data_IF_684587728757
#
_entry.id   IF_684587728757
#
_cell.length_a   1.000
_cell.length_b   1.000
_cell.length_c   1.000
_cell.angle_alpha   90.00
_cell.angle_beta   90.00
_cell.angle_gamma   90.00
#
_symmetry.space_group_name_H-M   'P 1'
#
loop_
_entity.id
_entity.type
_entity.pdbx_description
1 polymer ?
#
# COMPACT_ATOMS: atom_id res chain seq x y z
N UNK A 1 27.61 -10.70 21.61
CA UNK A 1 27.38 -11.01 20.12
C UNK A 1 26.13 -11.12 19.02
N UNK A 2 26.82 -11.13 18.12
CA UNK A 2 25.40 -11.02 17.03
C UNK A 2 25.96 -12.51 16.21
N UNK A 3 24.35 -12.95 15.35
CA UNK A 3 24.63 -13.90 14.96
C UNK A 3 23.93 -13.55 12.97
N UNK A 4 24.54 -14.38 12.23
CA UNK A 4 24.34 -14.32 10.87
C UNK A 4 23.92 -15.17 10.03
N UNK A 5 22.66 -15.37 9.52
CA UNK A 5 22.42 -16.02 8.24
C UNK A 5 22.45 -15.85 7.20
N UNK A 6 22.08 -16.56 6.07
CA UNK A 6 21.94 -16.65 4.38
C UNK A 6 20.96 -17.51 4.11
N UNK A 7 20.30 -16.90 2.76
CA UNK A 7 19.32 -17.80 2.32
C UNK A 7 20.12 -18.08 1.17
N UNK A 8 19.55 -18.74 0.28
CA UNK A 8 20.35 -19.23 -1.36
C UNK A 8 19.94 -18.34 -2.11
N UNK A 9 19.00 -17.39 -2.08
CA UNK A 9 18.76 -16.25 -2.45
C UNK A 9 19.98 -14.96 -2.55
N UNK A 10 21.12 -14.72 -1.56
CA UNK A 10 21.54 -13.90 -0.79
C UNK A 10 20.99 -12.84 -0.18
N UNK A 11 20.19 -13.15 0.70
CA UNK A 11 19.26 -11.99 1.52
C UNK A 11 20.18 -12.60 2.47
N UNK A 12 20.38 -11.93 3.76
CA UNK A 12 21.47 -11.65 4.91
C UNK A 12 20.07 -11.57 6.17
N UNK A 13 19.72 -12.10 6.75
CA UNK A 13 19.23 -12.15 8.24
C UNK A 13 20.49 -11.85 9.53
N UNK A 14 20.10 -10.82 10.53
CA UNK A 14 21.09 -10.61 11.44
C UNK A 14 20.18 -9.98 12.76
N UNK A 15 20.57 -10.98 13.34
CA UNK A 15 20.41 -10.68 14.63
C UNK A 15 21.15 -9.68 15.56
N UNK A 16 21.02 -8.29 15.79
CA UNK A 16 21.13 -7.41 16.56
C UNK A 16 21.00 -7.78 18.09
N UNK A 17 22.24 -7.85 18.33
CA UNK A 17 21.79 -8.01 19.73
C UNK A 17 21.96 -6.84 20.99
N UNK A 18 22.50 -5.25 20.29
CA UNK A 18 22.11 -4.27 21.02
C UNK A 18 21.10 -3.99 20.86
N UNK A 19 20.19 -3.97 20.05
CA UNK A 19 18.80 -3.13 19.17
C UNK A 19 17.63 -4.30 19.45
N UNK A 20 17.91 -5.80 20.46
CA UNK A 20 16.97 -6.80 20.95
C UNK A 20 16.49 -7.22 19.38
N UNK A 21 16.47 -7.75 18.53
CA UNK A 21 15.49 -7.18 17.33
C UNK A 21 16.45 -8.56 15.87
N UNK A 22 15.64 -8.80 15.04
CA UNK A 22 16.43 -9.30 13.61
C UNK A 22 16.16 -8.47 12.64
N UNK A 23 17.12 -8.36 11.76
CA UNK A 23 17.01 -7.59 10.61
C UNK A 23 17.42 -8.34 9.12
N UNK A 24 16.75 -7.86 8.62
CA UNK A 24 16.81 -8.80 6.60
C UNK A 24 17.42 -8.00 6.32
N UNK A 25 18.57 -7.92 5.34
CA UNK A 25 19.45 -7.31 4.56
C UNK A 25 19.59 -8.01 3.45
N UNK A 26 19.79 -7.10 1.69
CA UNK A 26 20.20 -7.23 1.14
C UNK A 26 21.59 -8.65 0.87
N UNK A 27 21.95 -8.52 0.01
CA UNK A 27 23.13 -9.39 -0.28
C UNK A 27 24.43 -8.55 -0.62
N UNK A 28 23.81 -7.23 -0.57
CA UNK A 28 24.71 -5.69 -0.17
C UNK A 28 24.86 -4.98 0.56
N UNK A 29 24.60 -5.94 2.08
CA UNK A 29 24.47 -5.42 2.92
C UNK A 29 23.32 -4.32 3.52
N UNK A 30 22.23 -3.98 2.26
CA UNK A 30 20.93 -2.89 2.41
C UNK A 30 20.16 -3.55 3.48
N UNK A 31 19.89 -2.82 4.65
CA UNK A 31 18.77 -3.09 5.10
C UNK A 31 17.54 -2.99 4.36
N UNK A 32 16.61 -4.55 4.68
CA UNK A 32 15.30 -4.31 3.99
C UNK A 32 14.02 -3.98 4.99
N UNK A 33 14.42 -4.76 6.01
CA UNK A 33 13.27 -5.31 7.07
C UNK A 33 13.96 -5.36 8.54
N UNK A 34 13.00 -4.76 9.49
CA UNK A 34 12.88 -5.68 10.98
C UNK A 34 12.22 -6.61 10.79
N UNK A 35 12.38 -8.14 11.32
CA UNK A 35 11.51 -9.07 12.16
C UNK A 35 10.75 -8.91 13.38
N UNK A 36 9.96 -8.82 12.99
CA UNK A 36 8.54 -8.84 14.44
C UNK A 36 8.32 -10.36 15.07
N UNK A 37 8.43 -10.59 16.43
CA UNK A 37 7.84 -11.27 16.91
C UNK A 37 6.46 -11.50 17.02
N UNK A 38 5.99 -12.20 16.77
CA UNK A 38 4.41 -12.30 16.66
C UNK A 38 3.64 -11.96 18.00
N UNK A 39 3.86 -11.74 18.91
CA UNK A 39 3.99 -12.09 20.08
C UNK A 39 3.57 -10.32 20.95
N UNK A 40 4.26 -9.65 19.99
CA UNK A 40 4.62 -8.42 20.35
C UNK A 40 5.90 -8.47 21.12
N UNK A 41 6.34 -9.31 21.65
CA UNK A 41 8.18 -9.12 22.57
C UNK A 41 9.29 -9.03 21.77
N UNK A 42 10.18 -8.67 22.03
CA UNK A 42 11.28 -8.45 21.76
C UNK A 42 12.36 -9.21 21.91
N UNK A 43 13.15 -9.04 21.23
CA UNK A 43 14.22 -10.52 20.39
C UNK A 43 15.45 -10.73 21.21
N UNK A 44 15.59 -11.43 22.35
CA UNK A 44 16.25 -12.02 23.21
C UNK A 44 18.24 -11.53 22.82
N UNK A 45 18.54 -11.73 23.89
CA UNK A 45 20.21 -10.70 23.74
C UNK A 45 20.81 -12.41 23.42
N UNK A 46 20.32 -12.54 22.17
CA UNK A 46 21.03 -14.14 21.51
C UNK A 46 22.59 -14.05 21.06
N UNK A 47 23.20 -14.74 21.23
CA UNK A 47 24.85 -15.27 20.39
C UNK A 47 24.75 -15.71 19.58
N UNK A 48 23.36 -16.51 19.00
CA UNK A 48 23.55 -17.68 18.22
C UNK A 48 21.95 -17.90 17.82
N UNK A 49 21.07 -18.03 16.52
CA UNK A 49 20.06 -18.51 16.40
C UNK A 49 20.17 -19.59 15.02
N UNK A 50 19.24 -20.52 14.86
CA UNK A 50 19.04 -21.31 14.04
C UNK A 50 17.28 -21.27 13.62
N UNK A 51 17.64 -20.78 12.07
CA UNK A 51 16.10 -21.25 11.54
C UNK A 51 15.85 -22.50 10.83
N UNK A 52 14.50 -23.04 11.69
CA UNK A 52 14.08 -24.51 10.37
C UNK A 52 13.74 -24.40 8.89
N UNK A 53 13.74 -24.77 8.33
CA UNK A 53 13.32 -25.04 6.90
C UNK A 53 11.42 -25.02 7.08
N UNK A 54 11.05 -25.49 8.46
CA UNK A 54 9.85 -24.93 8.98
C UNK A 54 9.34 -23.30 9.35
N UNK A 55 10.11 -22.47 9.14
CA UNK A 55 9.91 -21.40 9.19
C UNK A 55 9.85 -20.77 10.80
N UNK A 56 10.35 -21.65 11.47
CA UNK A 56 10.77 -21.64 12.99
C UNK A 56 11.82 -21.27 13.17
N UNK A 57 11.94 -20.16 14.27
CA UNK A 57 14.00 -19.18 14.40
C UNK A 57 13.82 -19.87 16.10
N UNK A 58 14.77 -20.68 16.24
CA UNK A 58 15.26 -20.96 16.98
C UNK A 58 16.10 -19.93 18.18
N UNK A 59 16.43 -19.04 18.73
CA UNK A 59 17.29 -18.70 19.48
C UNK A 59 17.47 -18.55 20.86
N UNK A 60 19.01 -18.81 21.34
CA UNK A 60 19.54 -18.77 22.60
C UNK A 60 19.42 -17.55 23.32
N UNK A 61 18.31 -17.73 24.58
CA UNK A 61 18.56 -16.23 25.52
C UNK A 61 19.12 -16.78 26.42
N UNK A 62 20.63 -16.56 26.19
CA UNK A 62 21.85 -16.49 27.04
C UNK A 62 21.17 -15.71 28.50
N UNK A 63 20.63 -15.23 28.47
CA UNK A 63 20.55 -13.68 29.92
C UNK A 63 19.86 -14.77 30.95
N UNK A 64 18.59 -15.97 30.37
CA UNK A 64 17.61 -16.18 31.04
C UNK A 64 17.81 -17.71 30.92
N UNK A 65 18.86 -18.36 30.34
CA UNK A 65 19.61 -19.64 30.46
C UNK A 65 18.11 -20.84 29.91
N UNK A 66 17.33 -19.95 28.53
CA UNK A 66 16.63 -20.69 27.74
C UNK A 66 17.16 -20.55 26.27
N UNK A 67 15.99 -21.79 25.81
CA UNK A 67 15.92 -21.83 24.33
C UNK A 67 14.40 -21.25 23.80
N UNK A 68 14.12 -20.16 23.00
CA UNK A 68 13.05 -19.97 22.47
C UNK A 68 12.57 -20.21 20.89
N UNK A 69 11.30 -20.57 20.87
CA UNK A 69 11.17 -20.73 19.54
C UNK A 69 10.50 -19.63 18.93
N UNK A 70 10.51 -18.86 17.80
CA UNK A 70 9.71 -17.79 17.51
C UNK A 70 9.49 -18.60 16.12
N UNK A 71 7.98 -18.26 16.19
CA UNK A 71 7.18 -18.29 14.49
C UNK A 71 7.29 -16.98 14.23
N UNK A 72 7.63 -16.65 12.90
CA UNK A 72 8.14 -15.70 12.05
C UNK A 72 7.07 -15.32 10.82
N UNK A 73 6.04 -14.16 10.60
CA UNK A 73 5.37 -14.18 9.64
C UNK A 73 3.85 -14.62 9.74
N UNK A 74 3.52 -14.17 11.02
CA UNK A 74 2.12 -14.71 11.43
C UNK A 74 1.53 -13.84 12.18
N UNK A 75 0.20 -12.59 11.88
CA UNK A 75 -0.89 -12.76 12.89
C UNK A 75 -1.76 -14.01 12.65
N UNK A 76 -2.11 -14.92 13.33
CA UNK A 76 -2.02 -16.25 13.41
C UNK A 76 -3.38 -16.55 11.88
N UNK A 77 -2.54 -17.71 11.22
CA UNK A 77 -3.90 -18.95 10.78
C UNK A 77 -3.09 -20.39 11.00
N UNK A 78 -4.01 -21.33 10.72
CA UNK A 78 -4.30 -22.31 11.45
C UNK A 78 -2.99 -23.69 12.03
N UNK A 79 -3.16 -24.43 12.53
CA UNK A 79 -2.80 -25.68 12.57
C UNK A 79 -2.35 -26.25 11.15
N UNK A 80 -1.16 -26.83 10.38
CA UNK A 80 -0.89 -27.56 8.99
C UNK A 80 -0.24 -26.46 7.79
N UNK A 81 0.18 -25.75 8.26
CA UNK A 81 0.96 -25.16 7.28
C UNK A 81 1.79 -25.57 6.73
N UNK A 82 2.32 -26.12 5.22
CA UNK A 82 3.02 -26.59 5.13
C UNK A 82 4.44 -25.62 4.96
N UNK A 83 5.65 -26.38 5.12
CA UNK A 83 6.82 -26.16 5.80
C UNK A 83 7.82 -25.75 4.41
N UNK A 84 8.17 -25.02 3.80
CA UNK A 84 9.19 -24.59 3.14
C UNK A 84 10.42 -23.41 3.76
N UNK A 85 11.08 -23.19 2.97
CA UNK A 85 12.01 -21.83 3.77
C UNK A 85 11.98 -20.58 3.55
N UNK A 86 10.19 -20.63 3.79
CA UNK A 86 9.05 -19.06 3.73
C UNK A 86 9.74 -18.20 4.53
N UNK A 87 10.98 -18.27 5.54
CA UNK A 87 11.25 -17.09 6.71
C UNK A 87 11.61 -15.83 6.14
N UNK A 88 12.61 -16.24 4.43
CA UNK A 88 12.76 -14.88 3.77
C UNK A 88 11.84 -14.09 3.05
N UNK A 89 10.86 -15.24 2.49
CA UNK A 89 9.41 -15.01 1.72
C UNK A 89 8.38 -14.56 2.39
N UNK A 90 8.21 -15.07 3.44
CA UNK A 90 7.30 -14.00 4.17
C UNK A 90 7.78 -12.66 4.83
N UNK A 91 8.67 -12.55 4.87
CA UNK A 91 9.27 -11.27 5.50
C UNK A 91 9.22 -10.32 4.02
N UNK A 92 9.28 -10.51 3.45
CA UNK A 92 9.24 -10.16 1.95
C UNK A 92 8.17 -9.70 1.35
N UNK A 93 7.24 -10.35 1.45
CA UNK A 93 5.65 -10.82 0.78
C UNK A 93 4.84 -9.60 1.71
N UNK A 94 5.40 -9.29 2.83
CA UNK A 94 4.88 -8.69 3.89
C UNK A 94 5.00 -6.88 3.84
N UNK A 95 6.57 -6.77 3.35
CA UNK A 95 6.99 -5.46 2.69
C UNK A 95 5.88 -5.04 1.37
N UNK A 96 5.87 -5.83 0.40
CA UNK A 96 5.78 -5.78 -0.92
C UNK A 96 4.00 -5.39 -1.24
N UNK A 97 3.48 -6.27 -0.04
CA UNK A 97 1.76 -5.99 -0.20
C UNK A 97 1.18 -4.62 0.70
N UNK A 98 2.19 -4.13 1.86
CA UNK A 98 2.08 -2.90 2.06
C UNK A 98 2.06 -1.88 1.14
N UNK A 99 3.39 -1.89 0.26
CA UNK A 99 4.00 -1.06 -0.61
C UNK A 99 2.84 -0.74 -1.65
N UNK A 100 2.65 -2.07 -1.88
CA UNK A 100 1.11 -2.13 -3.15
C UNK A 100 0.12 -1.35 -2.74
N UNK A 101 -0.46 -1.86 -1.89
CA UNK A 101 -1.09 -1.23 -1.11
C UNK A 101 -1.52 0.10 -0.97
N UNK A 102 -0.43 0.47 -0.71
CA UNK A 102 0.15 2.46 -0.32
C UNK A 102 0.24 2.85 -1.87
N UNK A 103 0.25 2.57 -2.55
CA UNK A 103 0.38 2.83 -4.38
C UNK A 103 -1.21 2.78 -4.63
N UNK A 104 -1.80 1.80 -4.15
CA UNK A 104 -3.50 1.37 -4.91
C UNK A 104 -4.57 2.95 -3.96
N UNK A 105 -3.88 3.06 -2.83
CA UNK A 105 -4.47 3.90 -2.06
C UNK A 105 -4.32 5.31 -2.75
N UNK A 106 -2.99 5.61 -3.41
CA UNK A 106 -2.58 7.18 -3.66
C UNK A 106 -3.29 6.98 -4.99
N UNK A 107 -3.19 6.07 -6.03
CA UNK A 107 -3.80 5.94 -6.78
C UNK A 107 -5.52 6.19 -6.68
N UNK A 108 -6.25 5.38 -5.83
CA UNK A 108 -7.55 5.89 -6.12
C UNK A 108 -7.67 7.29 -5.33
N UNK A 109 -7.22 7.93 -4.62
CA UNK A 109 -6.94 9.18 -4.25
C UNK A 109 -6.73 10.10 -5.70
N UNK A 110 -5.94 9.90 -6.04
CA UNK A 110 -5.67 10.72 -7.32
C UNK A 110 -7.42 10.80 -8.35
N UNK A 111 -7.61 9.13 -8.32
CA UNK A 111 -9.04 9.36 -9.10
C UNK A 111 -9.95 10.07 -9.24
N UNK A 112 -10.24 9.86 -7.40
CA UNK A 112 -11.35 10.63 -7.01
C UNK A 112 -10.94 11.81 -7.16
N UNK A 113 -9.96 12.94 -6.87
CA UNK A 113 -9.82 14.15 -7.11
C UNK A 113 -9.95 14.18 -8.65
N UNK A 114 -9.73 13.51 -9.43
CA UNK A 114 -10.29 13.86 -10.58
C UNK A 114 -11.17 13.73 -11.17
N UNK A 115 -11.93 12.88 -10.61
CA UNK A 115 -13.71 13.01 -11.05
C UNK A 115 -14.32 14.04 -10.63
N UNK A 116 -13.95 14.68 -9.27
CA UNK A 116 -14.42 16.09 -8.69
C UNK A 116 -14.03 17.37 -9.52
N UNK A 117 -12.61 17.45 -10.18
CA UNK A 117 -12.74 18.35 -10.93
C UNK A 117 -12.97 18.23 -12.54
N UNK A 118 -12.94 17.12 -12.72
CA UNK A 118 -14.37 17.00 -14.48
C UNK A 118 -15.69 16.97 -14.11
N UNK A 119 -16.30 17.13 -12.71
CA UNK A 119 -17.51 17.26 -12.52
C UNK A 119 -17.69 18.67 -12.21
N UNK A 120 -16.91 19.41 -11.83
CA UNK A 120 -16.87 20.94 -11.89
C UNK A 120 -16.47 21.66 -13.13
N UNK A 121 -15.62 20.97 -13.80
CA UNK A 121 -15.37 21.60 -15.39
C UNK A 121 -16.87 21.21 -16.49
N UNK A 122 -17.98 20.04 -16.19
CA UNK A 122 -18.56 19.81 -16.92
C UNK A 122 -20.07 20.61 -16.41
N UNK A 123 -20.32 21.51 -14.75
CA UNK A 123 -20.86 21.71 -14.75
C UNK A 123 -20.45 23.06 -15.02
N UNK A 124 -19.66 23.87 -15.69
CA UNK A 124 -18.82 25.54 -15.76
C UNK A 124 -19.39 25.57 -17.09
N UNK A 125 -19.14 23.71 -17.99
CA UNK A 125 -19.36 24.06 -19.44
C UNK A 125 -20.82 24.44 -19.42
N UNK A 126 -21.83 23.52 -18.78
CA UNK A 126 -23.63 23.62 -18.93
C UNK A 126 -23.82 24.81 -18.18
N UNK A 127 -23.18 25.31 -17.11
CA UNK A 127 -23.47 27.03 -17.26
C UNK A 127 -23.08 27.67 -18.46
N UNK A 128 -22.13 27.63 -18.74
CA UNK A 128 -21.80 28.63 -19.89
C UNK A 128 -22.60 28.33 -21.31
N UNK A 129 -22.84 27.27 -21.64
CA UNK A 129 -24.35 26.53 -22.64
C UNK A 129 -25.32 27.25 -22.18
N UNK A 130 -25.90 27.09 -20.81
CA UNK A 130 -27.38 27.53 -20.35
C UNK A 130 -26.97 29.49 -20.80
N UNK A 131 -26.40 30.11 -19.63
CA UNK A 131 -26.17 31.65 -20.80
C UNK A 131 -26.09 31.59 -22.17
N UNK A 132 -25.05 31.46 -22.93
CA UNK A 132 -25.52 31.39 -24.25
C UNK A 132 -26.78 30.78 -25.24
N UNK A 133 -27.36 29.93 -24.81
CA UNK A 133 -28.67 29.61 -25.26
C UNK A 133 -29.86 30.55 -25.23
N UNK A 134 -29.66 31.41 -23.48
CA UNK A 134 -30.83 31.99 -23.75
C UNK A 134 -31.15 33.48 -24.32
N UNK A 135 -30.19 33.92 -24.37
CA UNK A 135 -30.40 34.89 -25.55
C UNK A 135 -30.20 34.71 -26.75
N UNK A 136 -29.83 33.42 -27.28
CA UNK A 136 -29.84 33.36 -28.48
C UNK A 136 -31.78 32.81 -28.89
N UNK A 137 -32.69 32.45 -27.81
CA UNK A 137 -34.17 32.18 -27.94
C UNK A 137 -34.55 33.61 -27.99
N UNK A 138 -34.42 34.42 -27.06
CA UNK A 138 -34.65 35.58 -27.02
C UNK A 138 -34.78 36.64 -28.54
N UNK A 139 -33.98 36.64 -29.10
CA UNK A 139 -33.47 37.24 -30.20
C UNK A 139 -34.30 36.57 -31.56
N UNK A 140 -34.52 34.97 -31.36
CA UNK A 140 -35.04 34.05 -32.46
C UNK A 140 -36.82 34.58 -32.46
N UNK A 141 -37.17 34.21 -31.10
CA UNK A 141 -38.65 34.70 -30.35
C UNK A 141 -38.62 36.33 -30.99
N UNK A 142 -37.91 37.04 -30.90
CA UNK A 142 -38.04 38.48 -30.74
C UNK A 142 -38.41 38.42 -32.85
N UNK A 143 -37.27 38.02 -33.43
CA UNK A 143 -37.23 37.98 -34.78
C UNK A 143 -38.33 37.80 -35.46
N UNK A 144 -39.39 36.54 -34.96
CA UNK A 144 -40.45 36.10 -35.57
C UNK A 144 -41.80 36.29 -35.10
N UNK A 145 -41.51 37.73 -33.56
CA UNK A 145 -42.92 38.38 -33.77
C UNK A 145 -42.46 39.90 -34.60
N UNK A 146 -41.40 40.02 -35.16
CA UNK A 146 -41.00 41.36 -35.69
C UNK A 146 -42.08 41.09 -37.63
N UNK A 147 -41.69 39.72 -37.56
CA UNK A 147 -41.73 38.90 -39.03
C UNK A 147 -43.34 38.85 -38.69
N UNK A 148 -44.15 38.29 -37.93
CA UNK A 148 -45.79 37.92 -37.88
C UNK A 148 -46.27 39.37 -38.20
N UNK A 149 -45.61 40.53 -37.36
CA UNK A 149 -46.05 42.04 -37.67
C UNK A 149 -46.04 42.81 -39.15
N UNK A 150 -44.78 42.52 -39.71
CA UNK A 150 -44.69 43.39 -40.94
C UNK A 150 -45.50 42.56 -41.59
N UNK A 151 -46.21 41.27 -41.51
CA UNK A 151 -46.80 40.25 -42.67
C UNK A 151 -48.55 40.94 -42.29
N UNK A 152 -48.66 41.03 -41.07
CA UNK A 152 -50.25 41.88 -40.55
C UNK A 152 -50.07 43.43 -41.39
N UNK A 153 -48.82 43.92 -41.42
CA UNK A 153 -49.04 45.53 -41.76
C UNK A 153 -49.12 45.40 -43.56
N UNK A 154 -48.69 44.50 -44.19
CA UNK A 154 -48.91 44.40 -45.20
C UNK A 154 -50.22 43.84 -46.35
N UNK A 155 -51.01 43.78 -45.35
CA UNK A 155 -52.66 43.05 -45.45
C UNK A 155 -53.60 44.20 -45.39
#
# INVERSE_FOLDING_TARGET
MSGVRCDDSGHILVADARAHSLKLLTSNGQFMKRARIADGGSFPYCSTFGVSPLGFLMACDRANNRMILYRIGEETTAENAILTDDVFDRIIDEAEEKKKNELRNNAKKELEDWYKQRDAALKLTKEANRYASVPLLFLMNALLRIMTTLLFLSL
#
